data_IF_901014017891
#
_entry.id   IF_901014017891
#
_cell.length_a   1.000
_cell.length_b   1.000
_cell.length_c   1.000
_cell.angle_alpha   90.00
_cell.angle_beta   90.00
_cell.angle_gamma   90.00
#
_symmetry.space_group_name_H-M   'P 1'
#
loop_
_entity.id
_entity.type
_entity.pdbx_description
1 polymer ?
#
# COMPACT_ATOMS: atom_id res chain seq x y z
N UNK A 1 -4.73 -16.69 -20.40
CA UNK A 1 -6.10 -15.87 -19.60
C UNK A 1 -6.79 -16.16 -18.52
N UNK A 2 -6.64 -15.52 -17.63
CA UNK A 2 -7.58 -15.81 -16.64
C UNK A 2 -8.89 -14.34 -16.18
N UNK A 3 -9.81 -15.53 -15.74
CA UNK A 3 -11.04 -14.19 -15.94
C UNK A 3 -10.40 -13.98 -13.91
N UNK A 4 -10.98 -12.44 -13.90
CA UNK A 4 -10.60 -11.63 -12.68
C UNK A 4 -11.60 -11.01 -12.22
N UNK A 5 -11.45 -10.86 -10.98
CA UNK A 5 -12.72 -9.94 -9.68
C UNK A 5 -11.81 -8.98 -9.28
N UNK A 6 -12.00 -7.90 -9.51
CA UNK A 6 -11.69 -6.71 -8.79
C UNK A 6 -12.40 -6.63 -7.07
N UNK A 7 -11.14 -6.56 -6.14
CA UNK A 7 -12.02 -6.69 -4.68
C UNK A 7 -11.38 -5.39 -4.41
N UNK A 8 -10.51 -4.74 -4.07
CA UNK A 8 -10.09 -3.33 -3.66
C UNK A 8 -8.94 -2.51 -4.67
N UNK A 9 -8.95 -1.62 -4.82
CA UNK A 9 -7.67 -0.85 -5.09
C UNK A 9 -6.61 -0.62 -3.70
N UNK A 10 -5.51 -0.40 -3.67
CA UNK A 10 -4.85 -0.45 -3.00
C UNK A 10 -3.85 0.78 -3.47
N UNK A 11 -3.51 1.55 -2.23
CA UNK A 11 -2.54 2.90 -2.82
C UNK A 11 -1.69 2.89 -2.25
N UNK A 12 -0.64 3.44 -3.06
CA UNK A 12 0.87 3.53 -3.03
C UNK A 12 0.98 4.98 -2.07
N UNK A 13 1.49 5.16 -1.02
CA UNK A 13 1.42 6.58 -0.26
C UNK A 13 3.21 6.29 0.57
N UNK A 14 3.51 7.54 1.28
CA UNK A 14 5.05 7.75 1.79
C UNK A 14 4.49 7.58 3.44
N UNK A 15 5.07 7.02 3.87
CA UNK A 15 5.20 7.04 5.12
C UNK A 15 6.49 7.52 6.09
N UNK A 16 6.18 8.00 6.94
CA UNK A 16 7.42 8.55 7.72
C UNK A 16 6.75 8.57 9.54
N UNK A 17 7.00 9.03 10.48
CA UNK A 17 7.88 9.20 11.78
C UNK A 17 6.45 10.24 11.79
N UNK A 18 5.59 10.27 13.03
CA UNK A 18 4.29 11.48 13.01
C UNK A 18 5.06 12.64 13.33
N UNK A 19 6.59 12.82 13.76
CA UNK A 19 7.23 14.37 13.94
C UNK A 19 7.89 14.74 12.87
N UNK A 20 8.19 14.04 11.97
CA UNK A 20 8.93 14.39 10.58
C UNK A 20 8.79 15.49 10.26
N UNK A 21 9.31 16.34 9.54
CA UNK A 21 9.08 17.82 9.00
C UNK A 21 7.97 17.62 7.84
N UNK A 22 7.74 16.84 6.87
CA UNK A 22 6.78 16.52 6.30
C UNK A 22 5.27 15.70 6.47
N UNK A 23 5.63 15.72 7.80
CA UNK A 23 4.41 14.87 8.62
C UNK A 23 3.04 15.54 7.97
N UNK A 24 2.36 15.63 7.70
CA UNK A 24 1.25 16.22 7.38
C UNK A 24 0.51 16.99 5.98
N UNK A 25 1.98 17.27 4.91
CA UNK A 25 1.78 17.59 3.82
C UNK A 25 1.18 16.36 3.02
N UNK A 26 0.24 17.28 2.15
CA UNK A 26 -0.42 16.39 1.49
C UNK A 26 -0.27 17.16 -0.03
N UNK A 27 0.08 16.69 -1.25
CA UNK A 27 1.01 15.85 -1.31
C UNK A 27 2.37 15.98 -0.92
N UNK A 28 2.97 14.57 -0.70
CA UNK A 28 4.20 14.72 -0.35
C UNK A 28 5.26 15.10 -1.51
N UNK A 29 6.00 15.89 -1.00
CA UNK A 29 7.07 16.24 -2.44
C UNK A 29 7.95 15.28 -2.67
N UNK A 30 7.96 14.52 -3.94
CA UNK A 30 8.68 13.55 -4.52
C UNK A 30 10.29 13.58 -4.62
N UNK A 31 10.39 14.66 -4.29
CA UNK A 31 12.32 15.50 -4.85
C UNK A 31 12.91 14.94 -3.37
N UNK A 32 12.04 14.93 -2.13
CA UNK A 32 12.43 14.64 -0.78
C UNK A 32 12.87 12.90 -0.61
N UNK A 33 12.61 12.19 -1.47
CA UNK A 33 12.67 11.14 -1.62
C UNK A 33 14.13 10.93 -1.52
N UNK A 34 14.70 12.14 -2.20
CA UNK A 34 16.56 11.76 -1.99
C UNK A 34 17.02 13.09 -0.83
N UNK A 35 16.56 13.30 -0.29
CA UNK A 35 16.72 13.84 1.14
C UNK A 35 17.03 12.76 2.25
N UNK A 36 16.08 12.28 2.26
CA UNK A 36 15.57 11.59 3.40
C UNK A 36 15.82 9.78 3.08
N UNK A 37 16.90 9.10 4.39
CA UNK A 37 16.81 7.97 4.03
C UNK A 37 15.93 7.44 3.65
N UNK A 38 15.89 6.36 2.79
CA UNK A 38 14.72 5.54 2.17
C UNK A 38 14.81 3.88 2.66
N UNK A 39 14.04 3.19 3.53
CA UNK A 39 14.02 2.05 4.12
C UNK A 39 12.72 1.57 2.42
N UNK A 40 13.23 0.42 2.22
CA UNK A 40 12.42 -0.55 0.96
C UNK A 40 12.91 -2.11 1.68
N UNK A 41 11.41 -2.56 0.92
CA UNK A 41 11.03 -4.00 1.18
C UNK A 41 11.76 -4.47 -0.09
N UNK A 42 13.08 -5.66 0.09
CA UNK A 42 13.28 -6.33 -0.94
C UNK A 42 12.78 -7.82 -1.43
N UNK A 43 11.71 -7.24 -2.36
CA UNK A 43 11.23 -7.94 -3.38
C UNK A 43 11.55 -8.87 -4.29
N UNK A 44 12.66 -8.79 -4.40
CA UNK A 44 13.25 -9.04 -5.84
C UNK A 44 13.57 -7.83 -6.66
N UNK A 45 12.30 -8.48 -7.97
CA UNK A 45 12.30 -6.68 -9.00
C UNK A 45 10.77 -6.49 -8.83
N UNK A 46 11.18 -5.35 -8.16
CA UNK A 46 10.04 -4.62 -7.72
C UNK A 46 9.51 -3.80 -8.84
N UNK A 47 9.28 -3.64 -9.82
CA UNK A 47 8.71 -2.81 -11.26
C UNK A 47 7.88 -1.79 -10.71
N UNK A 48 6.55 -1.92 -9.22
CA UNK A 48 5.87 -1.14 -9.52
C UNK A 48 6.41 0.14 -8.65
N UNK A 49 7.22 0.25 -7.36
CA UNK A 49 7.87 0.98 -6.59
C UNK A 49 9.23 1.68 -7.83
N UNK A 50 9.82 1.08 -8.85
CA UNK A 50 10.84 1.15 -9.41
C UNK A 50 9.96 2.38 -10.54
N UNK A 51 8.38 1.50 -11.02
CA UNK A 51 7.87 2.98 -11.54
C UNK A 51 7.40 4.52 -11.33
N UNK A 52 7.36 4.05 -9.93
CA UNK A 52 7.62 5.53 -8.90
C UNK A 52 8.02 6.62 -9.36
N UNK A 53 9.11 5.81 -9.07
CA UNK A 53 10.61 6.52 -8.84
C UNK A 53 10.74 7.35 -10.12
N UNK A 54 11.04 6.40 -11.38
CA UNK A 54 10.85 6.66 -12.77
C UNK A 54 10.05 7.96 -12.77
N UNK A 55 8.53 7.58 -13.27
CA UNK A 55 7.69 8.81 -12.98
C UNK A 55 8.15 10.28 -12.52
N UNK A 56 8.73 10.24 -11.39
CA UNK A 56 9.43 11.66 -11.07
C UNK A 56 10.52 11.66 -11.36
N UNK A 57 11.28 10.72 -12.12
CA UNK A 57 12.48 11.12 -12.23
C UNK A 57 13.69 11.07 -10.95
N UNK A 58 13.23 10.27 -9.27
CA UNK A 58 13.61 10.72 -8.26
C UNK A 58 14.68 9.40 -7.99
N UNK A 59 15.72 9.75 -7.77
CA UNK A 59 16.86 8.77 -7.49
C UNK A 59 16.76 8.91 -5.81
N UNK A 60 15.97 7.70 -5.18
CA UNK A 60 15.50 7.74 -3.78
C UNK A 60 17.14 7.82 -2.77
N UNK A 61 17.34 7.98 -2.52
CA UNK A 61 18.55 7.75 -0.98
C UNK A 61 18.51 6.34 0.02
N UNK A 62 18.38 5.43 -0.80
CA UNK A 62 17.57 3.59 -0.10
C UNK A 62 19.24 3.98 0.57
N UNK A 63 18.84 3.67 2.00
CA UNK A 63 19.58 3.64 3.02
C UNK A 63 19.58 1.77 3.91
N UNK A 64 18.52 1.69 3.58
CA UNK A 64 18.14 -0.12 4.38
C UNK A 64 17.05 -0.60 3.59
N UNK A 65 17.53 -2.42 3.69
CA UNK A 65 16.85 -3.12 2.68
C UNK A 65 16.31 -3.80 3.36
N UNK A 66 14.72 -4.66 3.69
CA UNK A 66 14.63 -5.30 4.54
C UNK A 66 13.42 -6.55 3.97
N UNK A 67 13.26 -7.91 4.28
CA UNK A 67 12.60 -8.73 3.59
C UNK A 67 10.95 -8.26 3.96
N UNK A 68 10.74 -7.90 5.24
CA UNK A 68 9.51 -7.90 5.45
C UNK A 68 8.66 -6.86 6.08
N UNK A 69 7.50 -6.14 5.53
CA UNK A 69 6.95 -4.99 5.86
C UNK A 69 6.88 -4.27 7.30
N UNK A 70 6.18 -5.99 7.93
CA UNK A 70 6.52 -5.28 9.91
C UNK A 70 7.73 -4.66 9.82
N UNK A 71 8.84 -5.02 9.59
CA UNK A 71 10.11 -4.44 10.12
C UNK A 71 10.41 -3.54 9.56
N UNK A 72 9.83 -3.02 8.30
CA UNK A 72 9.69 -1.04 7.77
C UNK A 72 9.12 -0.31 8.55
N UNK A 73 7.98 -0.91 9.07
CA UNK A 73 6.49 -0.12 9.91
C UNK A 73 7.59 0.49 11.18
N UNK A 74 8.19 -1.00 11.72
CA UNK A 74 8.96 -0.47 13.29
C UNK A 74 9.83 0.71 13.05
N UNK A 75 11.07 0.27 11.73
CA UNK A 75 11.71 0.95 11.36
C UNK A 75 11.64 2.50 11.18
N UNK A 76 10.11 2.50 10.49
CA UNK A 76 10.62 4.04 10.26
C UNK A 76 9.30 4.57 11.43
N UNK A 77 8.84 4.11 12.14
CA UNK A 77 8.11 4.72 13.54
C UNK A 77 9.43 4.81 14.38
N UNK A 78 10.52 4.01 14.51
CA UNK A 78 11.87 4.35 14.94
C UNK A 78 12.29 5.38 14.64
N UNK A 79 11.98 6.28 13.55
CA UNK A 79 12.70 7.29 13.07
C UNK A 79 14.09 6.68 12.53
N UNK A 80 14.56 5.66 11.77
CA UNK A 80 15.29 5.44 10.71
C UNK A 80 15.25 5.62 9.55
N UNK A 81 14.14 6.40 8.99
CA UNK A 81 14.11 6.33 7.70
C UNK A 81 12.75 6.62 7.19
N UNK A 82 12.01 6.90 6.18
CA UNK A 82 10.56 6.94 5.60
C UNK A 82 10.81 5.98 4.84
N UNK A 83 9.75 5.66 3.77
CA UNK A 83 9.36 4.21 3.23
C UNK A 83 8.17 4.75 2.00
N UNK A 84 7.71 3.88 1.03
CA UNK A 84 6.85 3.89 -0.11
C UNK A 84 6.49 3.02 0.22
N UNK A 85 4.95 2.70 0.59
CA UNK A 85 4.40 1.34 0.32
C UNK A 85 2.90 1.31 0.26
N UNK A 86 2.57 0.30 0.14
CA UNK A 86 1.30 0.21 0.10
C UNK A 86 0.32 1.17 1.39
N UNK A 87 -0.89 1.26 1.25
CA UNK A 87 -1.69 1.87 2.31
C UNK A 87 -2.24 0.52 3.14
N UNK A 88 -2.84 -0.90 2.39
CA UNK A 88 -3.01 -1.75 3.36
C UNK A 88 -2.39 -2.45 4.34
N UNK A 89 -0.82 -2.32 4.23
CA UNK A 89 0.06 -2.29 5.30
C UNK A 89 -0.11 -1.48 6.34
N UNK A 90 -1.24 -0.13 6.19
CA UNK A 90 -0.74 0.54 7.22
C UNK A 90 -2.69 0.27 8.09
N UNK A 91 -3.06 -0.66 7.36
CA UNK A 91 -4.17 -1.34 8.16
C UNK A 91 -4.06 -2.19 9.27
N UNK A 92 -4.98 -1.77 10.55
CA UNK A 92 -4.67 -2.00 12.18
C UNK A 92 -2.75 -2.18 12.18
N UNK A 93 -2.26 -0.98 11.29
CA UNK A 93 -1.20 -0.92 12.16
C UNK A 93 -0.76 -0.65 13.79
N UNK A 94 0.13 -1.23 14.18
CA UNK A 94 0.27 -1.28 15.99
C UNK A 94 1.29 0.16 15.94
N UNK A 95 2.36 0.67 14.77
CA UNK A 95 2.97 1.63 14.77
C UNK A 95 2.34 3.23 15.02
N UNK A 96 2.83 4.25 15.72
CA UNK A 96 2.35 5.49 15.33
C UNK A 96 2.74 6.04 13.86
N UNK A 97 2.59 6.46 12.85
CA UNK A 97 3.14 6.84 11.45
C UNK A 97 2.16 7.83 11.34
N UNK A 98 2.52 8.63 10.32
CA UNK A 98 2.18 9.69 9.18
C UNK A 98 1.92 8.70 7.87
N UNK A 99 1.43 9.09 7.06
CA UNK A 99 1.02 8.88 5.80
C UNK A 99 0.59 9.84 5.00
N UNK A 100 1.51 9.94 3.75
CA UNK A 100 0.66 10.90 2.54
C UNK A 100 0.84 10.23 1.44
N UNK A 101 -0.09 11.50 0.21
CA UNK A 101 -0.20 10.91 -0.60
C UNK A 101 1.16 11.50 -2.13
N UNK A 102 1.21 10.55 -2.77
CA UNK A 102 1.86 11.17 -3.72
C UNK A 102 1.22 12.03 -4.89
N UNK A 103 1.62 13.40 -5.46
CA UNK A 103 1.11 14.22 -6.54
C UNK A 103 -0.21 13.55 -7.44
N UNK A 104 0.40 12.39 -7.85
CA UNK A 104 -0.17 11.39 -8.71
C UNK A 104 -0.48 10.24 -7.54
N UNK A 105 -1.34 9.55 -8.49
CA UNK A 105 -1.85 8.16 -7.28
C UNK A 105 -1.70 7.08 -8.16
N UNK A 106 -1.12 6.29 -7.52
CA UNK A 106 -0.41 4.97 -8.07
C UNK A 106 -1.39 3.42 -7.37
N UNK A 107 -1.44 2.60 -7.56
CA UNK A 107 -2.50 1.70 -7.26
C UNK A 107 -2.09 0.17 -7.70
N UNK A 108 -2.31 -0.24 -6.96
CA UNK A 108 -2.66 -1.64 -7.24
C UNK A 108 -3.75 -2.07 -7.24
N UNK A 109 -4.11 -3.07 -8.24
CA UNK A 109 -5.78 -4.21 -7.79
C UNK A 109 -5.59 -5.13 -7.22
N UNK A 110 -6.40 -5.56 -6.37
CA UNK A 110 -6.18 -6.87 -5.43
C UNK A 110 -7.78 -7.14 -5.76
N UNK A 111 -7.29 -8.83 -6.23
CA UNK A 111 -8.34 -9.58 -6.45
C UNK A 111 -8.12 -10.92 -6.77
N UNK A 112 -9.37 -11.22 -7.08
CA UNK A 112 -9.59 -12.81 -7.31
C UNK A 112 -9.41 -13.72 -8.74
N UNK A 113 -8.40 -14.27 -8.99
CA UNK A 113 -8.33 -14.77 -10.28
C UNK A 113 -8.46 -15.71 -10.85
N UNK A 114 -9.20 -16.29 -11.77
CA UNK A 114 -9.37 -17.85 -11.83
C UNK A 114 -9.05 -18.51 -13.33
N UNK A 115 -9.03 -19.72 -13.31
CA UNK A 115 -8.51 -20.14 -14.99
C UNK A 115 -9.50 -19.64 -15.80
N UNK A 116 -10.98 -20.17 -15.40
CA UNK A 116 -12.12 -19.92 -16.13
C UNK A 116 -13.01 -20.25 -15.45
N UNK A 117 -14.15 -18.53 -15.12
CA UNK A 117 -15.20 -18.64 -14.43
C UNK A 117 -16.70 -19.60 -14.74
N UNK A 118 -16.58 -20.08 -16.25
CA UNK A 118 -17.44 -21.10 -16.45
C UNK A 118 -17.46 -22.60 -15.68
N UNK A 119 -16.18 -22.56 -15.80
CA UNK A 119 -15.53 -23.99 -14.95
C UNK A 119 -15.42 -23.80 -13.62
N UNK A 120 -16.17 -23.21 -13.07
CA UNK A 120 -16.51 -22.79 -11.40
C UNK A 120 -17.40 -24.08 -10.39
N UNK A 121 -16.86 -24.60 -9.62
CA UNK A 121 -17.53 -25.77 -8.57
C UNK A 121 -18.77 -24.47 -7.66
N UNK A 122 -19.87 -24.74 -7.26
CA UNK A 122 -20.82 -24.41 -6.54
C UNK A 122 -20.07 -23.42 -5.31
N UNK A 123 -19.34 -24.07 -4.91
CA UNK A 123 -18.99 -23.94 -3.50
C UNK A 123 -17.95 -22.57 -3.94
N UNK A 124 -16.60 -22.68 -5.28
CA UNK A 124 -15.83 -21.95 -5.41
C UNK A 124 -16.91 -20.42 -5.84
N UNK A 125 -17.65 -20.87 -6.37
CA UNK A 125 -18.82 -19.23 -6.98
C UNK A 125 -19.14 -18.38 -5.52
N UNK A 126 -19.75 -19.73 -4.29
CA UNK A 126 -20.39 -19.00 -3.37
C UNK A 126 -19.42 -18.22 -2.63
N UNK A 127 -18.14 -18.95 -2.98
CA UNK A 127 -16.62 -17.92 -2.29
C UNK A 127 -16.72 -17.08 -2.77
N UNK A 128 -16.24 -16.79 -3.67
CA UNK A 128 -16.23 -15.69 -4.31
C UNK A 128 -17.12 -14.31 -4.27
N UNK A 129 -18.17 -14.79 -4.36
CA UNK A 129 -19.40 -14.16 -4.64
C UNK A 129 -19.56 -13.37 -2.36
N UNK A 130 -19.23 -14.25 -1.65
CA UNK A 130 -19.46 -14.02 -0.62
C UNK A 130 -18.22 -13.27 -0.32
N UNK A 131 -16.95 -13.72 -0.82
CA UNK A 131 -15.70 -12.61 -0.24
C UNK A 131 -16.17 -10.95 -1.38
N UNK A 132 -16.60 -10.78 -2.38
CA UNK A 132 -17.00 -9.85 -2.82
C UNK A 132 -17.57 -9.06 -2.22
N UNK A 133 -18.71 -9.30 -1.40
CA UNK A 133 -20.07 -9.03 -0.62
C UNK A 133 -19.24 -8.60 1.06
N UNK A 134 -18.84 -9.40 1.22
CA UNK A 134 -17.93 -8.99 2.34
C UNK A 134 -16.95 -7.97 2.34
N UNK A 135 -16.28 -7.73 1.17
CA UNK A 135 -15.30 -6.86 1.18
C UNK A 135 -15.83 -5.40 0.86
N UNK A 136 -17.38 -5.16 0.28
CA UNK A 136 -17.78 -4.24 -0.13
C UNK A 136 -18.92 -3.54 0.96
N UNK A 137 -19.13 -4.52 1.96
CA UNK A 137 -19.68 -4.21 3.59
C UNK A 137 -18.71 -3.55 4.34
N UNK A 138 -17.25 -4.18 4.11
CA UNK A 138 -16.57 -3.67 5.33
C UNK A 138 -15.11 -2.75 5.13
N UNK A 139 -15.12 -2.66 3.92
CA UNK A 139 -14.34 -1.63 3.24
C UNK A 139 -14.90 -0.68 2.08
N UNK A 140 -15.83 0.26 1.76
CA UNK A 140 -16.32 0.60 1.09
C UNK A 140 -16.11 1.85 0.62
N UNK A 141 -14.97 2.83 1.32
CA UNK A 141 -13.67 3.73 1.04
C UNK A 141 -12.62 3.16 0.94
N UNK A 142 -12.60 1.90 1.13
CA UNK A 142 -10.61 1.39 1.02
C UNK A 142 -10.09 0.80 2.57
N UNK A 143 -8.80 0.23 2.94
CA UNK A 143 -8.51 -0.52 3.66
C UNK A 143 -8.25 0.21 4.64
N UNK A 144 -8.07 1.91 4.90
CA UNK A 144 -7.88 2.71 6.63
C UNK A 144 -9.68 3.48 6.64
N UNK A 145 -10.38 3.79 5.61
CA UNK A 145 -11.47 4.13 6.29
C UNK A 145 -12.01 3.92 7.25
N UNK A 146 -12.68 5.27 8.56
CA UNK A 146 -13.01 4.79 9.38
C UNK A 146 -14.49 4.16 9.58
N UNK A 147 -14.25 2.63 10.67
CA UNK A 147 -15.82 1.45 9.97
C UNK A 147 -17.08 2.48 10.59
N UNK A 148 -18.47 1.98 10.09
CA UNK A 148 -19.36 2.87 10.67
C UNK A 148 -19.64 2.74 12.20
N UNK A 149 -18.89 2.28 12.81
CA UNK A 149 -19.29 1.58 14.05
C UNK A 149 -17.93 2.40 15.08
N UNK A 150 -16.87 3.11 14.55
CA UNK A 150 -15.71 4.03 15.02
C UNK A 150 -15.95 5.32 15.11
N UNK A 151 -17.08 5.76 14.79
CA UNK A 151 -17.75 7.35 15.21
C UNK A 151 -18.42 7.70 16.39
#
# INVERSE_FOLDING_TARGET
YLDYWLLQRDQWKVIMPCDHPLAGRQPFPPEALEQYPLILLDEGDDYEIQAIFDHYKVRPRIQYTVQQDQTILAMVSGGLGISVMEELMLYKCAYPLAASTLPKVFHRDIGICVKDKNALSHSTQAFIDHTRHWVLQNFPEGWNAPKPHER
#
